data_IF_904199256579
#
_entry.id   IF_904199256579
#
_cell.length_a   1.000
_cell.length_b   1.000
_cell.length_c   1.000
_cell.angle_alpha   90.00
_cell.angle_beta   90.00
_cell.angle_gamma   90.00
#
_symmetry.space_group_name_H-M   'P 1'
#
loop_
_entity.id
_entity.type
_entity.pdbx_description
1 polymer ?
#
# COMPACT_ATOMS: atom_id res chain seq x y z
N UNK A 1 -39.09 -5.46 41.65
CA UNK A 1 -38.76 -3.80 41.45
C UNK A 1 -39.51 -4.46 39.67
N UNK A 2 -39.56 -5.28 38.80
CA UNK A 2 -40.09 -5.19 37.75
C UNK A 2 -41.48 -4.86 37.65
N UNK A 3 -42.34 -5.25 38.75
CA UNK A 3 -43.77 -5.75 38.50
C UNK A 3 -44.27 -4.17 39.23
N UNK A 4 -43.73 -3.38 40.03
CA UNK A 4 -43.74 -2.36 40.71
C UNK A 4 -43.64 -1.14 39.63
N UNK A 5 -42.73 -1.05 38.83
CA UNK A 5 -42.73 -0.04 37.64
C UNK A 5 -43.47 -0.32 36.70
N UNK A 6 -43.86 -1.61 36.42
CA UNK A 6 -44.90 -1.77 35.35
C UNK A 6 -46.45 -1.38 35.78
N UNK A 7 -46.72 -1.50 37.12
CA UNK A 7 -47.84 -0.62 37.58
C UNK A 7 -48.03 0.55 37.33
N UNK A 8 -46.63 1.20 38.03
CA UNK A 8 -46.66 2.45 37.86
C UNK A 8 -46.60 3.16 36.58
N UNK A 9 -46.37 2.50 35.50
CA UNK A 9 -46.18 2.91 34.15
C UNK A 9 -47.89 2.62 33.55
N UNK A 10 -48.20 2.28 33.74
CA UNK A 10 -50.01 1.66 33.64
C UNK A 10 -50.91 1.94 34.44
N UNK A 11 -50.74 3.29 35.63
CA UNK A 11 -51.49 4.07 36.24
C UNK A 11 -52.59 5.43 35.33
N UNK A 12 -52.24 5.52 34.22
CA UNK A 12 -53.22 6.53 33.78
C UNK A 12 -54.06 5.45 32.86
N UNK A 13 -53.59 4.41 32.38
CA UNK A 13 -54.70 3.29 32.23
C UNK A 13 -55.92 3.22 33.15
N UNK A 14 -55.19 2.62 34.57
CA UNK A 14 -56.43 2.34 35.16
C UNK A 14 -57.19 3.88 36.10
N UNK A 15 -56.67 4.42 35.87
CA UNK A 15 -57.55 5.99 36.01
C UNK A 15 -58.33 6.67 35.49
N UNK A 16 -57.89 6.13 33.85
CA UNK A 16 -58.85 6.52 33.04
C UNK A 16 -59.82 5.13 32.37
N UNK A 17 -59.90 4.18 32.72
CA UNK A 17 -60.76 2.82 32.90
C UNK A 17 -61.98 3.19 34.14
N UNK A 18 -60.91 3.28 35.49
CA UNK A 18 -61.80 3.79 36.62
C UNK A 18 -62.62 5.26 36.30
N UNK A 19 -62.39 6.42 35.84
CA UNK A 19 -63.29 7.70 35.59
C UNK A 19 -64.20 6.81 34.25
N UNK A 20 -63.72 6.20 33.08
CA UNK A 20 -64.56 5.80 32.27
C UNK A 20 -65.84 5.12 33.33
N UNK A 21 -65.63 4.08 34.23
CA UNK A 21 -66.43 3.15 34.59
C UNK A 21 -67.39 3.97 35.56
N UNK A 22 -67.12 4.77 36.25
CA UNK A 22 -67.86 6.32 36.68
C UNK A 22 -69.03 6.68 35.87
N UNK A 23 -68.63 7.45 34.70
CA UNK A 23 -69.29 7.91 33.83
C UNK A 23 -70.15 6.58 33.26
N UNK A 24 -70.05 5.80 32.52
CA UNK A 24 -71.04 4.79 32.79
C UNK A 24 -71.95 4.31 33.80
N UNK A 25 -71.60 3.70 34.66
CA UNK A 25 -72.01 3.82 35.76
C UNK A 25 -73.45 4.91 36.10
N UNK A 26 -73.07 6.26 36.11
CA UNK A 26 -74.06 7.37 36.09
C UNK A 26 -74.99 7.55 34.81
N UNK A 27 -75.07 7.15 34.08
CA UNK A 27 -75.65 7.65 32.05
C UNK A 27 -76.29 6.04 32.66
N UNK A 28 -75.91 4.82 33.13
CA UNK A 28 -76.79 3.99 33.51
C UNK A 28 -77.90 4.20 34.17
N UNK A 29 -77.38 4.93 35.51
CA UNK A 29 -78.43 5.06 36.70
C UNK A 29 -79.33 6.20 36.21
N UNK A 30 -79.16 7.25 35.31
CA UNK A 30 -79.76 8.08 35.12
C UNK A 30 -80.82 7.67 33.69
N UNK A 31 -80.67 6.66 32.92
CA UNK A 31 -81.15 6.39 32.02
C UNK A 31 -82.11 5.16 32.39
N UNK A 32 -81.95 4.18 33.53
CA UNK A 32 -82.55 3.47 34.30
C UNK A 32 -83.80 4.02 34.96
N UNK A 33 -83.48 5.39 35.04
CA UNK A 33 -85.06 5.91 35.76
C UNK A 33 -85.67 6.77 35.07
N UNK A 34 -85.93 5.74 33.89
CA UNK A 34 -86.42 6.47 32.81
C UNK A 34 -86.65 8.13 32.02
N UNK A 35 -85.43 8.64 31.92
CA UNK A 35 -84.97 9.85 31.33
C UNK A 35 -84.81 8.81 30.27
N UNK A 36 -85.46 9.46 29.13
CA UNK A 36 -84.82 9.91 27.50
C UNK A 36 -84.55 11.03 27.39
N UNK A 37 -82.79 10.84 27.43
CA UNK A 37 -82.04 11.99 26.86
C UNK A 37 -82.38 12.63 25.46
N UNK A 38 -82.51 13.65 25.19
CA UNK A 38 -82.69 13.95 23.73
C UNK A 38 -81.00 14.10 22.99
N UNK A 39 -80.83 14.14 22.09
CA UNK A 39 -79.98 13.47 20.76
C UNK A 39 -78.81 15.04 21.51
N UNK A 40 -79.08 16.24 21.65
CA UNK A 40 -78.53 17.38 21.74
C UNK A 40 -77.86 17.25 23.32
N UNK A 41 -78.61 17.18 24.23
CA UNK A 41 -77.78 16.79 25.75
C UNK A 41 -77.22 15.84 26.20
N UNK A 42 -77.29 14.42 25.32
CA UNK A 42 -75.99 13.14 24.92
C UNK A 42 -74.84 13.47 24.32
N UNK A 43 -74.89 14.50 23.58
CA UNK A 43 -73.90 15.22 23.07
C UNK A 43 -73.42 15.95 23.93
N UNK A 44 -73.89 16.89 25.08
CA UNK A 44 -73.25 17.91 25.89
C UNK A 44 -72.71 16.75 27.02
N UNK A 45 -73.10 15.89 27.28
CA UNK A 45 -72.59 15.07 28.45
C UNK A 45 -71.54 14.30 28.17
N UNK A 46 -71.46 13.86 26.71
CA UNK A 46 -70.05 13.12 26.17
C UNK A 46 -69.52 14.62 26.23
N UNK A 47 -69.50 15.51 25.64
CA UNK A 47 -68.34 16.86 25.48
C UNK A 47 -67.70 17.22 27.12
N UNK A 48 -68.94 16.87 27.94
CA UNK A 48 -68.10 17.31 29.38
C UNK A 48 -67.79 16.32 30.26
N UNK A 49 -67.74 15.07 29.64
CA UNK A 49 -66.81 13.67 30.14
C UNK A 49 -66.02 13.61 29.75
N UNK A 50 -65.69 13.97 28.37
CA UNK A 50 -64.51 13.70 27.71
C UNK A 50 -63.27 15.39 27.63
N UNK A 51 -63.99 16.02 27.62
CA UNK A 51 -63.42 17.13 27.87
C UNK A 51 -61.73 17.09 28.73
N UNK A 52 -62.14 16.58 30.01
CA UNK A 52 -61.32 16.41 31.25
C UNK A 52 -60.18 15.31 30.98
N UNK A 53 -60.82 14.42 30.41
CA UNK A 53 -59.84 13.18 30.14
C UNK A 53 -59.00 13.24 28.79
N UNK A 54 -59.61 14.09 27.70
CA UNK A 54 -58.36 14.76 26.34
C UNK A 54 -57.48 15.41 27.40
N UNK A 55 -57.58 16.37 28.38
CA UNK A 55 -56.58 17.30 29.01
C UNK A 55 -55.94 16.44 29.56
N UNK A 56 -56.38 15.42 30.43
CA UNK A 56 -55.59 14.73 31.35
C UNK A 56 -54.08 13.87 30.32
N UNK A 57 -55.12 13.26 29.40
CA UNK A 57 -53.58 12.81 28.70
C UNK A 57 -52.96 13.29 27.74
N UNK A 58 -52.87 15.20 27.59
CA UNK A 58 -52.10 15.86 26.83
C UNK A 58 -51.21 16.39 27.96
N UNK A 59 -51.41 16.14 29.10
CA UNK A 59 -50.74 16.92 30.11
C UNK A 59 -49.77 16.12 30.27
N UNK A 60 -49.75 14.48 30.40
CA UNK A 60 -49.21 13.70 30.47
C UNK A 60 -48.03 13.22 29.62
N UNK A 61 -48.80 13.73 28.34
CA UNK A 61 -48.07 13.23 27.01
C UNK A 61 -46.63 14.43 27.05
N UNK A 62 -47.21 15.68 27.27
CA UNK A 62 -46.21 16.75 27.38
C UNK A 62 -45.17 16.26 28.49
N UNK A 63 -45.41 16.10 29.60
CA UNK A 63 -44.31 15.39 30.58
C UNK A 63 -43.24 14.12 30.03
N UNK A 64 -44.03 13.60 29.27
CA UNK A 64 -43.69 12.22 28.54
C UNK A 64 -42.50 12.95 27.39
N UNK A 65 -42.68 13.62 27.13
CA UNK A 65 -42.63 14.18 25.81
C UNK A 65 -40.63 15.04 26.00
N UNK A 66 -41.02 16.11 27.46
CA UNK A 66 -40.13 16.21 28.27
C UNK A 66 -39.19 15.31 28.80
N UNK A 67 -39.45 14.29 29.50
CA UNK A 67 -37.96 13.46 29.73
C UNK A 67 -37.52 12.65 28.75
N UNK A 68 -38.40 12.30 27.34
CA UNK A 68 -37.67 12.20 26.51
C UNK A 68 -36.30 12.60 25.67
N UNK A 69 -36.93 13.96 25.63
CA UNK A 69 -36.28 14.94 25.14
C UNK A 69 -34.80 15.00 25.95
N UNK A 70 -34.77 15.27 27.03
CA UNK A 70 -33.91 15.66 28.24
C UNK A 70 -32.84 13.98 28.08
N UNK A 71 -33.26 13.03 28.15
CA UNK A 71 -32.55 11.34 27.60
C UNK A 71 -31.87 12.09 26.87
N UNK A 72 -32.57 12.36 25.47
CA UNK A 72 -32.07 12.52 24.00
C UNK A 72 -30.85 13.43 24.33
N UNK A 73 -31.07 14.88 24.43
CA UNK A 73 -29.92 15.29 25.21
C UNK A 73 -28.86 14.76 25.90
N UNK A 74 -29.22 13.93 26.88
CA UNK A 74 -27.89 13.87 27.56
C UNK A 74 -27.24 12.95 26.65
N UNK A 75 -27.70 11.92 25.56
CA UNK A 75 -27.23 10.93 24.79
C UNK A 75 -26.57 11.59 23.71
N UNK A 76 -27.12 12.57 23.44
CA UNK A 76 -26.56 13.53 22.26
C UNK A 76 -25.04 13.57 22.50
N UNK A 77 -25.27 14.53 23.73
CA UNK A 77 -24.22 15.48 25.01
C UNK A 77 -23.01 14.14 25.12
N UNK A 78 -22.97 13.22 25.23
CA UNK A 78 -22.22 11.33 25.57
C UNK A 78 -21.72 11.13 24.31
N UNK A 79 -22.82 11.18 22.92
CA UNK A 79 -22.28 10.98 21.52
C UNK A 79 -21.40 12.08 21.37
N UNK A 80 -21.55 13.12 21.21
CA UNK A 80 -20.34 14.20 21.05
C UNK A 80 -19.46 13.95 21.84
N UNK A 81 -19.17 14.08 23.27
CA UNK A 81 -17.87 13.71 24.00
C UNK A 81 -16.89 12.21 23.40
N UNK A 82 -17.77 11.22 22.66
CA UNK A 82 -16.99 10.32 22.08
C UNK A 82 -16.45 10.22 21.00
N UNK A 83 -17.54 11.30 20.18
CA UNK A 83 -16.87 11.99 19.19
C UNK A 83 -15.49 12.49 18.79
N UNK A 84 -15.46 13.53 19.83
CA UNK A 84 -13.85 14.17 20.33
C UNK A 84 -12.83 13.51 20.73
N UNK A 85 -13.27 12.26 21.33
CA UNK A 85 -12.21 10.94 22.04
C UNK A 85 -11.86 10.26 20.63
N UNK A 86 -12.42 10.14 20.14
CA UNK A 86 -12.44 9.36 19.02
C UNK A 86 -11.64 10.01 17.78
N UNK A 87 -11.85 10.96 17.53
CA UNK A 87 -11.69 12.16 16.77
C UNK A 87 -9.65 12.65 16.98
N UNK A 88 -9.77 12.54 18.16
CA UNK A 88 -8.21 12.79 19.53
C UNK A 88 -7.20 11.38 19.27
N UNK A 89 -7.96 10.84 19.23
CA UNK A 89 -7.27 9.05 18.92
C UNK A 89 -7.17 8.92 17.80
N UNK A 90 -7.93 9.05 16.52
CA UNK A 90 -7.46 9.08 15.15
C UNK A 90 -6.16 10.16 14.52
N UNK A 91 -6.50 11.01 15.39
CA UNK A 91 -5.31 12.13 15.13
C UNK A 91 -3.66 11.37 15.06
N UNK A 92 -3.40 10.69 16.54
CA UNK A 92 -2.90 10.17 17.17
C UNK A 92 -1.94 9.25 16.62
N UNK A 93 -3.11 8.17 16.06
CA UNK A 93 -2.79 7.88 14.86
C UNK A 93 -1.99 7.49 13.65
N UNK A 94 -2.36 8.47 13.04
CA UNK A 94 -1.96 9.69 11.74
C UNK A 94 -0.75 9.68 11.96
N UNK A 95 -0.37 10.29 12.99
CA UNK A 95 0.72 10.69 13.83
C UNK A 95 2.05 9.68 13.80
N UNK A 96 1.09 8.65 14.27
CA UNK A 96 2.16 7.67 14.49
C UNK A 96 2.29 6.78 13.23
N UNK A 97 1.30 7.02 12.12
CA UNK A 97 1.86 6.30 10.36
C UNK A 97 2.50 6.98 10.36
N UNK A 98 2.33 8.35 10.14
CA UNK A 98 3.26 8.95 9.77
C UNK A 98 4.47 8.87 9.84
N UNK A 99 5.10 8.70 11.15
CA UNK A 99 6.34 8.34 11.81
C UNK A 99 6.57 6.84 11.32
N UNK A 100 5.68 5.90 10.89
CA UNK A 100 5.89 4.54 10.57
C UNK A 100 6.59 4.98 8.92
N UNK A 101 5.54 5.26 8.48
CA UNK A 101 5.90 5.74 6.72
C UNK A 101 6.92 6.32 6.31
N UNK A 102 7.47 7.29 7.24
CA UNK A 102 9.34 8.10 7.81
C UNK A 102 9.92 6.96 7.74
N UNK A 103 10.02 6.22 8.45
CA UNK A 103 10.84 5.28 8.82
C UNK A 103 11.26 4.05 7.81
N UNK A 104 10.12 3.67 7.33
CA UNK A 104 9.77 2.66 6.18
C UNK A 104 10.94 3.34 4.62
N UNK A 105 10.05 4.81 4.62
CA UNK A 105 11.11 5.21 3.69
C UNK A 105 12.49 5.12 3.64
N UNK A 106 12.98 5.24 4.84
CA UNK A 106 14.43 5.40 5.43
C UNK A 106 15.01 3.97 5.28
N UNK A 107 14.33 2.96 5.60
CA UNK A 107 14.66 1.72 5.36
C UNK A 107 15.12 1.16 3.74
N UNK A 108 13.81 1.34 3.24
CA UNK A 108 13.59 1.26 1.94
C UNK A 108 14.50 1.86 0.72
N UNK A 109 14.93 3.02 1.17
CA UNK A 109 16.24 3.71 0.48
C UNK A 109 17.40 3.55 0.99
N UNK A 110 17.46 2.62 2.08
CA UNK A 110 19.07 1.73 2.60
C UNK A 110 19.32 0.83 1.52
N UNK A 111 17.99 -0.21 1.59
CA UNK A 111 17.95 -1.32 0.99
C UNK A 111 18.60 -1.31 -0.92
N UNK A 112 17.85 0.14 -1.18
CA UNK A 112 17.89 0.16 -2.79
C UNK A 112 19.87 0.66 -2.78
N UNK A 113 20.07 1.39 -1.54
CA UNK A 113 21.50 2.15 -1.84
C UNK A 113 22.12 1.00 -1.42
N UNK A 114 22.10 -0.22 -0.52
CA UNK A 114 22.83 -1.86 -0.70
C UNK A 114 23.04 -2.10 -2.34
N UNK A 115 21.74 -2.58 -2.70
CA UNK A 115 21.53 -2.98 -3.91
C UNK A 115 22.18 -2.57 -5.00
N UNK A 116 22.18 -1.06 -5.01
CA UNK A 116 23.03 -0.33 -6.14
C UNK A 116 24.30 -0.72 -5.75
N UNK A 117 25.09 -0.48 -4.40
CA UNK A 117 26.32 -0.36 -4.01
C UNK A 117 27.40 -2.07 -4.97
N UNK A 118 26.27 -2.75 -4.03
CA UNK A 118 26.70 -4.06 -4.54
C UNK A 118 26.77 -4.48 -5.88
N UNK A 119 25.60 -4.29 -6.36
CA UNK A 119 25.77 -4.10 -7.96
C UNK A 119 27.02 -3.71 -9.04
N UNK A 120 27.24 -2.18 -8.09
CA UNK A 120 28.15 -1.51 -8.91
C UNK A 120 29.47 -2.16 -8.60
N UNK A 121 30.25 -3.11 -7.65
CA UNK A 121 30.86 -3.90 -7.11
C UNK A 121 31.21 -5.17 -8.05
N UNK A 122 29.79 -5.54 -7.92
CA UNK A 122 29.66 -7.47 -8.64
C UNK A 122 30.05 -6.90 -10.49
N UNK A 123 29.10 -5.62 -10.79
CA UNK A 123 29.69 -5.40 -12.26
C UNK A 123 31.00 -5.01 -12.32
N UNK A 124 31.44 -3.90 -11.79
CA UNK A 124 33.17 -3.53 -11.58
C UNK A 124 33.78 -4.90 -11.29
N UNK A 125 34.19 -5.78 -10.72
CA UNK A 125 34.86 -6.71 -10.66
C UNK A 125 34.72 -7.90 -11.88
N UNK A 126 33.15 -8.01 -12.21
CA UNK A 126 33.35 -8.93 -13.69
C UNK A 126 33.70 -8.31 -14.57
N UNK A 127 33.87 -7.15 -14.93
CA UNK A 127 34.51 -6.31 -16.20
C UNK A 127 35.98 -6.56 -15.62
N UNK A 128 36.89 -6.41 -14.23
CA UNK A 128 37.87 -6.34 -14.14
C UNK A 128 38.35 -7.67 -14.09
N UNK A 129 37.79 -8.99 -14.78
CA UNK A 129 37.85 -10.08 -14.49
C UNK A 129 37.57 -11.11 -16.12
N UNK A 130 37.10 -9.81 -16.80
CA UNK A 130 36.96 -10.05 -18.17
C UNK A 130 38.07 -9.43 -18.90
N UNK A 131 38.71 -8.46 -18.46
CA UNK A 131 39.79 -7.40 -18.85
C UNK A 131 40.99 -7.78 -18.82
N UNK A 132 41.02 -8.84 -17.47
CA UNK A 132 42.50 -9.84 -17.55
C UNK A 132 42.10 -10.83 -18.08
N UNK A 133 41.12 -11.43 -18.59
CA UNK A 133 41.00 -12.42 -19.55
C UNK A 133 40.96 -12.53 -20.76
N UNK A 134 40.40 -11.25 -21.16
CA UNK A 134 40.90 -10.56 -22.78
C UNK A 134 42.51 -10.13 -22.95
N UNK A 135 43.07 -10.23 -22.24
CA UNK A 135 44.44 -9.72 -21.58
C UNK A 135 45.48 -10.67 -22.01
N UNK A 136 45.08 -11.81 -21.13
CA UNK A 136 46.03 -13.19 -21.26
C UNK A 136 45.64 -13.70 -22.38
N UNK A 137 43.90 -13.86 -23.22
CA UNK A 137 44.04 -14.52 -24.30
C UNK A 137 44.85 -13.55 -25.89
N UNK A 138 45.09 -12.05 -25.35
CA UNK A 138 45.53 -11.90 -26.95
C UNK A 138 47.37 -12.06 -26.01
N UNK A 139 47.36 -12.02 -25.34
CA UNK A 139 49.09 -12.19 -24.77
C UNK A 139 49.68 -13.39 -25.52
N UNK A 140 48.72 -14.61 -25.55
CA UNK A 140 49.00 -15.82 -26.02
C UNK A 140 48.82 -16.08 -27.53
N UNK A 141 47.53 -15.35 -28.49
CA UNK A 141 47.35 -15.18 -29.61
C UNK A 141 48.26 -14.18 -30.58
N UNK A 142 48.84 -13.08 -30.04
CA UNK A 142 49.21 -12.30 -30.67
C UNK A 142 50.94 -13.09 -31.44
N UNK A 143 51.90 -13.70 -30.42
CA UNK A 143 52.54 -14.48 -31.24
C UNK A 143 52.49 -15.59 -31.82
N UNK A 144 51.47 -15.71 -31.85
CA UNK A 144 50.95 -17.19 -32.90
C UNK A 144 50.60 -16.50 -34.05
N UNK A 145 49.65 -15.58 -34.40
CA UNK A 145 49.47 -15.07 -35.51
C UNK A 145 50.70 -14.51 -36.44
N UNK A 146 51.95 -13.82 -35.41
CA UNK A 146 53.31 -13.14 -35.99
C UNK A 146 53.96 -14.64 -36.31
N UNK A 147 54.28 -15.76 -35.95
CA UNK A 147 54.68 -17.04 -36.29
C UNK A 147 53.89 -17.47 -37.78
N UNK A 148 52.24 -17.55 -37.84
CA UNK A 148 52.10 -17.89 -39.31
C UNK A 148 52.12 -16.95 -40.14
N UNK A 149 51.71 -15.47 -39.92
CA UNK A 149 51.89 -14.65 -41.16
C UNK A 149 53.47 -14.78 -41.59
N UNK A 150 54.76 -15.13 -40.90
CA UNK A 150 55.66 -15.17 -41.48
C UNK A 150 55.73 -16.18 -42.13
N UNK A 151 55.35 -17.70 -41.41
CA UNK A 151 55.18 -18.92 -43.03
C UNK A 151 54.72 -18.71 -43.88
N UNK A 152 53.26 -17.72 -43.60
CA UNK A 152 52.51 -17.95 -45.05
C UNK A 152 52.83 -16.61 -46.24
N UNK A 153 54.23 -16.28 -45.58
CA UNK A 153 55.18 -15.49 -46.82
C UNK A 153 56.11 -16.23 -47.21
N UNK A 154 57.05 -16.99 -46.68
CA UNK A 154 57.73 -17.89 -46.96
C UNK A 154 57.60 -19.16 -47.77
N UNK A 155 56.64 -19.28 -47.92
CA UNK A 155 55.99 -21.03 -48.56
C UNK A 155 55.42 -20.96 -49.64
N UNK A 156 55.20 -21.81 -50.45
CA UNK A 156 54.41 -22.36 -51.94
C UNK A 156 53.73 -23.18 -51.57
N UNK A 157 52.24 -22.98 -51.25
CA UNK A 157 51.34 -24.40 -51.01
C UNK A 157 50.21 -24.36 -49.53
N UNK A 158 49.32 -23.06 -49.69
CA UNK A 158 49.18 -22.56 -48.10
C UNK A 158 47.96 -22.07 -47.60
N UNK A 159 46.87 -22.93 -48.39
CA UNK A 159 45.78 -22.57 -47.99
C UNK A 159 45.03 -23.16 -46.84
N UNK A 160 45.27 -23.92 -46.08
CA UNK A 160 45.81 -24.24 -44.87
C UNK A 160 45.96 -23.51 -43.59
N UNK A 161 47.05 -22.95 -44.06
CA UNK A 161 47.99 -22.16 -43.30
C UNK A 161 47.45 -20.51 -43.00
N UNK A 162 46.32 -20.13 -44.38
CA UNK A 162 45.86 -19.24 -44.43
C UNK A 162 44.13 -19.20 -43.92
N UNK A 163 43.75 -20.09 -44.37
CA UNK A 163 42.65 -20.09 -43.09
C UNK A 163 42.61 -20.49 -41.60
N UNK A 164 43.26 -20.98 -41.35
CA UNK A 164 44.42 -21.04 -39.41
C UNK A 164 44.35 -19.33 -39.50
N UNK A 165 45.59 -18.75 -40.50
CA UNK A 165 45.70 -16.84 -39.88
C UNK A 165 44.19 -16.54 -40.05
N UNK A 166 43.25 -17.10 -40.77
CA UNK A 166 41.92 -16.03 -40.76
C UNK A 166 41.17 -16.22 -39.72
N UNK A 167 40.86 -17.76 -39.07
CA UNK A 167 40.25 -17.66 -37.53
C UNK A 167 41.37 -16.95 -36.12
N UNK A 168 42.69 -16.79 -36.17
CA UNK A 168 43.62 -16.43 -35.27
C UNK A 168 43.10 -14.97 -35.48
N UNK A 169 43.32 -14.10 -36.49
CA UNK A 169 42.42 -12.73 -36.83
C UNK A 169 41.52 -12.63 -36.28
N UNK A 170 40.36 -13.39 -36.57
CA UNK A 170 38.74 -13.27 -36.20
C UNK A 170 38.66 -13.17 -34.85
N UNK A 171 39.18 -14.21 -34.23
CA UNK A 171 39.45 -14.61 -32.83
C UNK A 171 39.69 -13.00 -32.07
N UNK A 172 41.42 -12.77 -32.51
CA UNK A 172 42.19 -11.49 -31.70
C UNK A 172 40.72 -10.35 -32.07
N UNK A 173 40.36 -9.87 -33.30
CA UNK A 173 39.30 -8.92 -33.14
C UNK A 173 38.45 -9.09 -32.44
N UNK A 174 37.78 -10.17 -32.44
CA UNK A 174 36.43 -10.11 -31.07
C UNK A 174 37.12 -10.03 -30.09
N UNK A 175 38.55 -10.40 -29.42
CA UNK A 175 38.76 -9.84 -27.88
C UNK A 175 39.36 -8.91 -27.81
N UNK A 176 39.81 -8.06 -28.76
CA UNK A 176 39.77 -6.70 -28.67
C UNK A 176 38.47 -5.93 -28.96
N UNK A 177 37.43 -6.12 -29.36
CA UNK A 177 36.30 -5.85 -29.39
C UNK A 177 36.15 -5.43 -27.72
N UNK A 178 35.74 -6.81 -27.39
CA UNK A 178 35.22 -6.88 -26.11
C UNK A 178 35.94 -6.24 -25.09
N UNK A 179 38.09 -6.05 -25.23
CA UNK A 179 38.31 -5.75 -24.22
C UNK A 179 37.83 -3.77 -24.41
N UNK A 180 37.98 -2.81 -25.42
CA UNK A 180 37.40 -1.74 -25.50
C UNK A 180 36.28 -1.70 -25.28
N UNK A 181 35.00 -2.21 -25.68
CA UNK A 181 33.71 -2.04 -24.70
C UNK A 181 33.95 -2.48 -23.24
N UNK A 182 34.72 -3.47 -22.88
CA UNK A 182 34.89 -3.64 -21.40
C UNK A 182 35.53 -2.25 -20.79
N UNK A 183 36.45 -1.57 -21.30
CA UNK A 183 36.84 -0.40 -21.04
C UNK A 183 36.42 0.96 -20.70
N UNK A 184 35.88 1.15 -21.83
CA UNK A 184 34.39 1.86 -21.66
C UNK A 184 33.34 1.76 -20.26
N UNK A 185 33.42 0.54 -20.36
CA UNK A 185 32.27 0.38 -19.03
C UNK A 185 32.49 0.64 -17.52
N UNK A 186 34.01 0.59 -17.56
CA UNK A 186 34.79 0.51 -16.58
C UNK A 186 35.14 1.98 -16.46
N UNK A 187 35.25 2.93 -17.49
CA UNK A 187 34.99 4.43 -17.41
C UNK A 187 33.42 5.19 -16.94
N UNK A 188 33.01 4.37 -17.42
CA UNK A 188 31.48 4.71 -17.18
C UNK A 188 30.63 4.53 -15.36
N UNK A 189 31.12 3.33 -15.29
CA UNK A 189 31.10 3.13 -13.71
C UNK A 189 31.70 3.54 -12.84
N UNK A 190 33.30 4.30 -13.17
CA UNK A 190 34.04 5.12 -12.38
C UNK A 190 33.68 6.89 -12.19
N UNK A 191 32.81 7.16 -13.38
CA UNK A 191 31.87 8.65 -13.49
C UNK A 191 30.77 8.53 -12.55
N UNK A 192 30.07 6.88 -12.25
CA UNK A 192 29.21 6.71 -11.17
C UNK A 192 29.02 7.26 -9.70
N UNK A 193 29.26 8.59 -9.28
CA UNK A 193 29.60 8.94 -8.26
C UNK A 193 28.04 8.86 -7.09
N UNK A 194 27.80 7.58 -6.09
CA UNK A 194 26.62 7.55 -5.62
C UNK A 194 26.72 8.37 -4.49
N UNK A 195 25.98 8.84 -4.56
CA UNK A 195 25.60 9.96 -2.69
C UNK A 195 25.63 9.10 -1.40
N UNK A 196 26.86 9.96 -0.88
CA UNK A 196 26.66 9.34 0.28
C UNK A 196 25.48 9.31 1.16
N UNK A 197 25.41 7.86 1.82
CA UNK A 197 24.01 7.44 2.08
C UNK A 197 23.25 8.18 3.38
N UNK A 198 21.67 8.57 2.71
CA UNK A 198 21.10 9.57 3.85
C UNK A 198 19.76 8.88 4.19
N UNK A 199 19.37 8.43 5.36
CA UNK A 199 18.01 8.26 5.91
C UNK A 199 17.03 9.08 4.90
N UNK A 200 17.08 10.47 4.65
CA UNK A 200 16.20 11.50 4.57
C UNK A 200 16.87 11.79 3.02
N UNK A 201 17.71 11.70 2.30
CA UNK A 201 17.65 11.75 1.21
C UNK A 201 17.42 10.61 0.22
N UNK A 202 16.65 10.72 -0.75
CA UNK A 202 16.26 9.85 -1.50
C UNK A 202 17.20 9.23 -2.55
N UNK A 203 17.56 8.62 -3.45
CA UNK A 203 19.09 7.89 -4.12
C UNK A 203 17.93 8.81 -5.70
N UNK A 204 18.69 9.75 -6.01
CA UNK A 204 18.11 10.33 -7.50
C UNK A 204 18.04 9.37 -8.55
N UNK A 205 16.85 9.22 -9.19
CA UNK A 205 16.26 8.06 -9.72
C UNK A 205 17.08 7.92 -11.26
N UNK A 206 17.93 9.18 -11.48
CA UNK A 206 18.46 9.17 -12.91
C UNK A 206 19.68 7.97 -12.34
N UNK A 207 19.96 8.08 -11.44
CA UNK A 207 21.20 6.94 -11.25
C UNK A 207 20.91 5.23 -10.98
N UNK A 208 19.63 4.82 -10.73
CA UNK A 208 18.89 3.57 -10.90
C UNK A 208 19.39 2.91 -12.43
N UNK A 209 18.81 3.10 -13.37
CA UNK A 209 18.72 2.84 -14.85
C UNK A 209 20.17 2.34 -15.16
N UNK A 210 21.09 3.91 -14.58
CA UNK A 210 22.46 3.92 -15.20
C UNK A 210 23.38 2.31 -14.85
N UNK A 211 23.24 2.34 -13.35
CA UNK A 211 23.43 1.15 -12.68
C UNK A 211 23.10 -0.10 -13.71
N UNK A 212 22.30 -0.50 -13.31
CA UNK A 212 21.29 -1.68 -14.56
C UNK A 212 21.93 -2.06 -15.48
N UNK A 213 22.14 -0.64 -16.36
CA UNK A 213 22.39 -0.58 -17.47
C UNK A 213 23.89 -1.47 -18.02
N UNK A 214 24.60 -0.35 -16.75
CA UNK A 214 25.98 -1.04 -16.64
C UNK A 214 26.05 -2.35 -16.56
N UNK A 215 25.59 -3.07 -15.33
CA UNK A 215 25.04 -4.34 -15.23
C UNK A 215 25.30 -5.45 -16.29
N UNK A 216 23.93 -5.03 -17.02
CA UNK A 216 23.02 -5.55 -18.07
C UNK A 216 24.66 -5.56 -19.26
N UNK A 217 25.23 -4.60 -19.48
CA UNK A 217 26.08 -4.63 -20.44
C UNK A 217 27.40 -5.48 -20.48
N UNK A 218 28.17 -5.49 -18.46
CA UNK A 218 29.01 -6.39 -18.20
C UNK A 218 28.80 -8.24 -18.25
N UNK A 219 27.22 -8.43 -17.98
CA UNK A 219 26.86 -9.46 -17.92
C UNK A 219 26.67 -10.15 -19.64
N UNK A 220 26.37 -9.61 -20.16
CA UNK A 220 26.75 -9.60 -21.93
C UNK A 220 28.11 -9.78 -22.00
N UNK A 221 28.80 -8.63 -21.88
CA UNK A 221 29.89 -9.40 -21.94
C UNK A 221 31.20 -10.18 -21.60
N UNK A 222 30.18 -10.68 -20.30
CA UNK A 222 30.71 -12.11 -19.81
C UNK A 222 30.46 -13.37 -20.68
N UNK A 223 28.90 -13.29 -20.88
CA UNK A 223 28.44 -14.29 -21.55
C UNK A 223 29.45 -14.55 -23.14
N UNK A 224 30.16 -13.29 -23.53
CA UNK A 224 30.47 -13.53 -24.91
C UNK A 224 32.24 -14.07 -24.57
N UNK A 225 32.50 -13.72 -23.42
CA UNK A 225 33.53 -13.92 -22.94
C UNK A 225 34.26 -15.44 -22.49
N UNK A 226 33.08 -16.36 -22.17
CA UNK A 226 32.74 -17.55 -22.03
C UNK A 226 33.48 -18.25 -23.52
N UNK A 227 32.79 -18.41 -24.12
CA UNK A 227 33.59 -19.33 -25.39
C UNK A 227 34.75 -18.66 -25.69
N UNK A 228 35.12 -17.65 -25.83
CA UNK A 228 36.41 -16.91 -25.93
C UNK A 228 37.38 -17.79 -25.50
N UNK A 229 37.09 -18.04 -23.97
CA UNK A 229 38.20 -19.03 -23.32
C UNK A 229 38.34 -20.54 -23.65
N UNK A 230 37.77 -20.88 -24.06
CA UNK A 230 37.22 -22.74 -24.97
C UNK A 230 37.73 -22.74 -26.12
N UNK A 231 37.73 -21.29 -26.45
CA UNK A 231 38.05 -21.44 -28.13
C UNK A 231 40.47 -20.83 -27.89
N UNK A 232 40.07 -20.40 -26.98
CA UNK A 232 41.57 -19.61 -26.99
C UNK A 232 42.58 -21.04 -26.56
N UNK A 233 41.65 -21.90 -25.50
CA UNK A 233 42.31 -23.51 -24.85
C UNK A 233 42.75 -24.15 -26.09
N UNK A 234 41.70 -24.32 -27.17
CA UNK A 234 41.86 -25.27 -28.35
C UNK A 234 42.92 -24.59 -29.02
N UNK A 235 43.13 -23.62 -29.48
CA UNK A 235 44.22 -22.93 -29.83
C UNK A 235 45.36 -22.81 -29.52
N UNK A 236 45.61 -23.61 -28.53
CA UNK A 236 47.26 -24.00 -27.89
C UNK A 236 47.55 -25.21 -28.22
N UNK A 237 46.59 -26.55 -28.97
CA UNK A 237 46.76 -27.77 -29.50
C UNK A 237 46.84 -27.80 -30.91
#
# INVERSE_FOLDING_TARGET
MKVIEFVIKQHPIWVTSGYLGLLAGVFFKYTSAGASLSLNELGDYLAGAFAPLAFYWLVLGFFQQGKELQNSVDALNQKAIQLKQSASEQSKLVSSNQKLIETQKAIENYKLWQELVHTLEVTRADLENIRKSCNTAKSMVMPTISGYTFQVNNHRGKDHLRSKLVTLRSFSERVSKILEESEKALSDIGEVSLPEHSPTRPIPYSIVPRVYKLHATASRLKEQTIPLQEEASKLQH
#
